data_IF_818594653254
#
_entry.id   IF_818594653254
#
_cell.length_a   1.000
_cell.length_b   1.000
_cell.length_c   1.000
_cell.angle_alpha   90.00
_cell.angle_beta   90.00
_cell.angle_gamma   90.00
#
_symmetry.space_group_name_H-M   'P 1'
#
loop_
_entity.id
_entity.type
_entity.pdbx_description
1 polymer ?
#
# COMPACT_ATOMS: atom_id res chain seq x y z
N UNK A 1 23.12 -11.07 6.06
CA UNK A 1 22.74 -12.24 5.87
C UNK A 1 22.10 -12.95 3.92
N UNK A 2 22.28 -13.83 3.88
CA UNK A 2 21.91 -14.49 2.29
C UNK A 2 21.00 -14.23 2.04
N UNK A 3 20.32 -13.31 0.84
CA UNK A 3 18.69 -13.77 0.96
C UNK A 3 18.34 -14.68 0.43
N UNK A 4 19.29 -15.39 -0.32
CA UNK A 4 19.03 -16.56 -1.42
C UNK A 4 18.84 -18.06 -0.29
N UNK A 5 19.86 -17.67 0.89
CA UNK A 5 19.69 -18.56 1.74
C UNK A 5 17.96 -18.44 2.43
N UNK A 6 17.64 -17.60 3.24
CA UNK A 6 16.71 -17.44 3.84
C UNK A 6 15.34 -17.35 3.21
N UNK A 7 15.38 -17.11 1.75
CA UNK A 7 14.30 -17.52 0.21
C UNK A 7 14.16 -19.52 0.57
N UNK A 8 15.33 -20.06 0.68
CA UNK A 8 15.06 -21.58 0.55
C UNK A 8 14.71 -22.26 1.78
N UNK A 9 15.01 -21.35 2.88
CA UNK A 9 14.62 -21.90 4.52
C UNK A 9 13.12 -21.73 4.07
N UNK A 10 12.35 -20.33 3.74
CA UNK A 10 11.01 -20.15 4.05
C UNK A 10 10.75 -21.34 3.29
N UNK A 11 10.82 -21.32 1.91
CA UNK A 11 10.32 -22.23 0.92
C UNK A 11 10.47 -23.93 1.70
N UNK A 12 11.03 -24.57 2.48
CA UNK A 12 11.34 -25.71 2.89
C UNK A 12 10.08 -25.77 4.09
N UNK A 13 10.36 -24.91 4.79
CA UNK A 13 9.29 -24.21 6.16
C UNK A 13 7.94 -24.82 5.93
N UNK A 14 7.66 -23.70 4.32
CA UNK A 14 6.41 -23.85 3.80
C UNK A 14 5.69 -25.28 3.56
N UNK A 15 6.53 -25.40 2.77
CA UNK A 15 6.53 -27.01 2.38
C UNK A 15 6.41 -28.79 3.41
N UNK A 16 6.38 -28.12 4.87
CA UNK A 16 6.79 -28.96 5.82
C UNK A 16 5.23 -28.67 6.61
N UNK A 17 4.33 -27.35 6.46
CA UNK A 17 2.81 -27.45 7.10
C UNK A 17 1.91 -27.87 6.88
N UNK A 18 1.46 -28.68 7.32
CA UNK A 18 0.25 -29.51 7.58
C UNK A 18 -0.84 -29.08 7.89
N UNK A 19 -1.02 -27.67 8.58
CA UNK A 19 -1.83 -27.34 9.46
C UNK A 19 -2.86 -26.74 8.34
N UNK A 20 -3.70 -26.88 7.82
CA UNK A 20 -4.80 -25.99 6.70
C UNK A 20 -4.90 -24.65 7.43
N UNK A 21 -5.46 -24.36 8.23
CA UNK A 21 -5.84 -22.63 9.11
C UNK A 21 -4.87 -22.22 9.02
N UNK A 22 -3.61 -22.68 9.14
CA UNK A 22 -2.06 -21.98 8.56
C UNK A 22 -1.73 -21.46 7.64
N UNK A 23 -2.14 -22.40 6.64
CA UNK A 23 -1.80 -22.95 5.11
C UNK A 23 -2.85 -21.59 4.79
N UNK A 24 -4.31 -21.40 4.80
CA UNK A 24 -5.36 -20.41 4.55
C UNK A 24 -5.14 -18.89 4.71
N UNK A 25 -4.37 -18.76 6.33
CA UNK A 25 -3.64 -17.42 6.53
C UNK A 25 -2.62 -17.07 5.66
N UNK A 26 -1.66 -17.38 5.70
CA UNK A 26 -0.95 -17.32 4.27
C UNK A 26 -1.01 -17.14 2.98
N UNK A 27 -2.13 -17.33 2.36
CA UNK A 27 -2.49 -17.42 1.54
C UNK A 27 -3.68 -16.17 1.37
N UNK A 28 -4.20 -15.68 2.65
CA UNK A 28 -4.78 -14.43 2.66
C UNK A 28 -3.40 -13.38 2.57
N UNK A 29 -2.79 -13.84 3.45
CA UNK A 29 -1.96 -12.51 3.41
C UNK A 29 -1.31 -12.26 2.43
N UNK A 30 -0.43 -13.48 1.08
CA UNK A 30 -0.25 -13.49 0.24
C UNK A 30 -0.90 -12.91 -1.30
N UNK A 31 -2.43 -12.92 -0.57
CA UNK A 31 -3.07 -11.93 -1.64
C UNK A 31 -3.60 -10.74 -1.14
N UNK A 32 -3.33 -10.00 0.01
CA UNK A 32 -3.30 -8.70 1.03
C UNK A 32 -2.22 -8.27 0.24
N UNK A 33 -0.87 -8.36 0.24
CA UNK A 33 -0.12 -7.99 -0.53
C UNK A 33 0.06 -7.52 -2.25
N UNK A 34 -0.79 -8.31 -2.40
CA UNK A 34 -1.08 -8.37 -4.18
C UNK A 34 -2.24 -7.55 -4.39
N UNK A 35 -3.13 -7.04 -3.50
CA UNK A 35 -4.63 -6.59 -3.64
C UNK A 35 -4.41 -4.95 -2.61
N UNK A 36 -3.12 -4.97 -2.44
CA UNK A 36 -2.91 -3.38 -2.39
C UNK A 36 -3.13 -2.34 -3.60
N UNK A 37 -4.55 -1.38 -3.56
CA UNK A 37 -4.93 -0.45 -5.00
C UNK A 37 -3.35 0.12 -5.07
N UNK A 38 -2.57 -0.16 -6.32
CA UNK A 38 -1.36 0.44 -6.48
C UNK A 38 -1.86 1.88 -6.98
N UNK A 39 -1.69 2.63 -6.40
CA UNK A 39 -2.32 4.80 -6.96
C UNK A 39 -1.48 4.15 -8.23
N UNK A 40 -1.98 4.78 -9.34
CA UNK A 40 -2.19 5.26 -10.90
C UNK A 40 -1.00 6.44 -10.61
N UNK A 41 -0.20 6.37 -11.66
CA UNK A 41 0.47 7.55 -11.83
C UNK A 41 0.21 8.51 -11.63
N UNK A 42 -1.32 9.19 -11.98
CA UNK A 42 -1.85 10.24 -11.58
C UNK A 42 -2.31 10.84 -10.04
N UNK A 43 -2.48 9.71 -9.97
CA UNK A 43 -2.72 9.83 -8.38
C UNK A 43 -1.39 9.64 -7.21
N UNK A 44 -0.58 8.80 -7.73
CA UNK A 44 0.58 9.85 -6.94
C UNK A 44 1.07 10.69 -7.27
N UNK A 45 1.09 11.38 -8.70
CA UNK A 45 1.58 12.91 -8.92
C UNK A 45 0.60 13.72 -7.98
N UNK A 46 -0.38 13.35 -7.60
CA UNK A 46 -1.34 14.18 -6.79
C UNK A 46 -1.00 14.50 -5.71
N UNK A 47 -0.48 13.57 -4.98
CA UNK A 47 -0.32 13.14 -3.59
C UNK A 47 1.03 13.58 -3.69
N UNK A 48 2.43 13.43 -4.11
CA UNK A 48 3.38 14.05 -4.41
C UNK A 48 3.08 15.42 -4.41
N UNK A 49 2.37 16.42 -5.20
CA UNK A 49 2.24 17.87 -5.45
C UNK A 49 1.49 18.25 -3.85
N UNK A 50 0.87 17.85 -3.39
CA UNK A 50 -0.04 17.60 -1.89
C UNK A 50 0.75 17.64 -0.78
N UNK A 51 1.64 16.90 -0.92
CA UNK A 51 2.85 16.47 0.23
C UNK A 51 3.74 17.60 0.04
N UNK A 52 4.28 17.89 -0.72
CA UNK A 52 5.14 18.73 -1.39
C UNK A 52 4.85 20.73 -1.33
N UNK A 53 3.35 20.88 -1.44
CA UNK A 53 2.88 22.19 -1.18
C UNK A 53 2.49 22.37 0.43
N UNK A 54 1.93 21.49 1.41
CA UNK A 54 2.06 21.15 2.56
C UNK A 54 3.56 21.19 3.71
N UNK A 55 4.61 20.44 3.04
CA UNK A 55 5.91 21.01 3.31
C UNK A 55 6.40 22.26 3.32
N UNK A 56 6.02 22.72 2.06
CA UNK A 56 6.31 24.60 1.78
C UNK A 56 5.21 25.53 2.33
N UNK A 57 4.21 24.93 2.88
CA UNK A 57 3.42 25.86 3.29
C UNK A 57 2.53 24.83 4.45
N UNK A 58 2.57 24.70 5.29
CA UNK A 58 1.43 24.30 6.37
C UNK A 58 0.18 24.36 6.44
N UNK A 59 0.25 25.81 6.55
CA UNK A 59 -0.95 26.59 6.73
C UNK A 59 -1.92 27.16 5.44
N UNK A 60 -1.50 26.84 4.43
CA UNK A 60 -1.77 26.69 3.13
C UNK A 60 -2.52 25.77 2.64
N UNK A 61 -3.37 25.04 3.30
CA UNK A 61 -4.29 23.75 2.96
C UNK A 61 -5.65 24.23 2.87
N UNK A 62 -6.19 23.85 1.50
CA UNK A 62 -8.02 23.46 1.41
C UNK A 62 -8.49 23.23 2.38
N UNK A 63 -9.97 23.33 2.97
CA UNK A 63 -10.48 22.87 3.86
C UNK A 63 -11.33 21.70 2.87
N UNK A 64 -11.73 20.86 3.81
CA UNK A 64 -12.84 19.90 3.23
C UNK A 64 -13.58 20.72 2.25
N UNK A 65 -14.58 21.62 2.83
CA UNK A 65 -15.81 22.44 2.10
C UNK A 65 -15.39 22.86 0.97
N UNK A 66 -13.90 23.61 0.43
CA UNK A 66 -13.45 24.23 -0.61
C UNK A 66 -13.27 23.07 -1.79
N UNK A 67 -12.87 21.74 -1.01
CA UNK A 67 -12.91 20.70 -2.12
C UNK A 67 -13.66 20.12 -2.38
N UNK A 68 -14.34 20.01 -1.62
CA UNK A 68 -16.17 19.27 -2.03
C UNK A 68 -17.16 19.96 -2.69
N UNK A 69 -16.83 21.46 -2.90
CA UNK A 69 -17.54 22.62 -3.43
C UNK A 69 -16.62 22.32 -4.80
N UNK A 70 -15.43 22.53 -5.42
CA UNK A 70 -15.22 22.65 -6.29
C UNK A 70 -15.48 20.93 -7.03
N UNK A 71 -15.08 19.63 -6.54
CA UNK A 71 -15.52 18.68 -7.09
C UNK A 71 -16.81 18.69 -8.07
N UNK A 72 -17.81 19.32 -7.00
CA UNK A 72 -19.47 19.23 -6.99
C UNK A 72 -19.48 20.26 -8.19
N UNK A 73 -18.99 21.16 -8.45
CA UNK A 73 -18.48 22.55 -9.47
C UNK A 73 -18.42 21.93 -10.95
N UNK A 74 -18.03 20.77 -11.02
CA UNK A 74 -16.91 20.19 -12.35
C UNK A 74 -18.47 19.06 -13.00
#
# INVERSE_FOLDING_TARGET
MDLSTEKLDLINWLAQLTDEEIILKIKELKNESADVPELTVNQKELLEEGLRSYLEDPENVSSWEEVKSRILSR
#
